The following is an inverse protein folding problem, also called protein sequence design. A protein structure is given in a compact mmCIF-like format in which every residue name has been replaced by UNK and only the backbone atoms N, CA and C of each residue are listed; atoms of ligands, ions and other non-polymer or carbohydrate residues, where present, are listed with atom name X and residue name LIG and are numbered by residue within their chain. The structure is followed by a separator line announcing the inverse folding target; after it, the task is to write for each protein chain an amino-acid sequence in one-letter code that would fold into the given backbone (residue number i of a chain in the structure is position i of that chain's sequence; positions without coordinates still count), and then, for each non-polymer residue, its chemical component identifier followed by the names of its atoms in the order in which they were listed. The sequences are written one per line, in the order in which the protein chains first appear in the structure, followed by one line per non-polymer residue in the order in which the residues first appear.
data_IF_822395439074
#
_entry.id   IF_822395439074
#
_cell.length_a   1.000
_cell.length_b   1.000
_cell.length_c   1.000
_cell.angle_alpha   90.00
_cell.angle_beta   90.00
_cell.angle_gamma   90.00
#
_symmetry.space_group_name_H-M   'P 1'
#
loop_
_entity.id
_entity.type
_entity.pdbx_description
1 polymer ?
#
# COMPACT_ATOMS: atom_id res chain seq x y z
N UNK A 1 35.91 -7.87 -16.04
CA UNK A 1 35.22 -8.67 -15.52
C UNK A 1 34.96 -7.86 -14.46
N UNK A 2 33.27 -7.87 -14.09
CA UNK A 2 32.66 -7.32 -13.55
C UNK A 2 32.89 -6.17 -12.51
N UNK A 3 32.97 -4.54 -12.64
CA UNK A 3 32.48 -3.90 -11.59
C UNK A 3 31.63 -3.49 -10.99
N UNK A 4 31.47 -3.88 -9.90
CA UNK A 4 30.23 -3.68 -8.65
C UNK A 4 30.47 -2.68 -7.61
N UNK A 5 30.34 -1.35 -8.50
CA UNK A 5 30.33 0.03 -7.81
C UNK A 5 29.55 0.65 -6.59
N UNK A 6 30.63 0.67 -5.56
CA UNK A 6 29.94 1.05 -4.36
C UNK A 6 29.37 2.53 -4.49
N UNK A 7 27.73 2.50 -4.50
CA UNK A 7 27.36 3.82 -4.57
C UNK A 7 26.62 3.92 -3.10
N UNK A 8 26.71 4.98 -2.64
CA UNK A 8 26.34 6.18 -2.14
C UNK A 8 25.34 5.74 -1.03
N UNK A 9 25.77 6.03 0.38
CA UNK A 9 25.09 6.53 1.43
C UNK A 9 24.78 7.95 1.03
N UNK A 10 23.32 8.05 0.56
CA UNK A 10 22.82 9.21 0.86
C UNK A 10 22.14 9.49 2.13
N UNK A 11 23.27 10.67 2.55
CA UNK A 11 22.65 11.91 3.87
C UNK A 11 22.59 13.26 2.75
N UNK A 12 21.70 14.07 3.52
CA UNK A 12 20.99 15.08 3.60
C UNK A 12 19.23 15.07 3.10
N UNK A 13 18.43 15.95 3.54
CA UNK A 13 18.74 17.35 4.17
C UNK A 13 17.54 17.37 5.14
N UNK A 14 18.18 18.13 6.43
CA UNK A 14 17.40 18.66 7.29
C UNK A 14 16.72 19.97 6.76
N UNK A 15 15.17 20.19 6.74
CA UNK A 15 14.76 21.69 5.96
C UNK A 15 13.61 22.05 7.32
N UNK A 16 13.52 23.13 7.97
CA UNK A 16 13.40 23.66 9.08
C UNK A 16 12.02 24.70 8.07
N UNK A 17 10.94 24.48 8.44
CA UNK A 17 9.58 25.57 8.03
C UNK A 17 9.35 25.85 6.39
N UNK A 18 8.29 25.80 6.07
CA UNK A 18 7.17 26.54 5.23
C UNK A 18 6.19 26.48 5.24
N UNK A 19 4.96 26.80 5.66
CA UNK A 19 3.36 26.88 4.88
C UNK A 19 2.77 25.63 5.54
N UNK A 20 2.07 25.86 6.52
CA UNK A 20 1.04 24.75 6.27
C UNK A 20 -0.33 25.29 5.48
N UNK A 21 -0.40 25.15 4.25
CA UNK A 21 -1.63 24.38 3.24
C UNK A 21 -2.59 23.86 3.60
N UNK A 22 -3.50 24.43 4.37
CA UNK A 22 -4.42 23.85 4.46
C UNK A 22 -4.88 23.04 2.99
N UNK A 23 -3.88 22.60 2.23
CA UNK A 23 -4.11 21.25 0.87
C UNK A 23 -5.41 20.59 1.19
N UNK A 24 -6.92 21.14 0.85
CA UNK A 24 -7.63 19.62 0.95
C UNK A 24 -6.93 18.70 0.12
N UNK A 25 -7.03 17.48 0.90
CA UNK A 25 -6.59 16.38 1.71
C UNK A 25 -7.37 15.45 0.42
N UNK A 26 -7.05 15.68 -0.63
CA UNK A 26 -7.75 14.78 -1.60
C UNK A 26 -6.83 13.45 -1.49
N UNK A 27 -7.37 12.15 -1.39
CA UNK A 27 -7.17 10.90 -1.33
C UNK A 27 -6.30 10.81 -2.68
N UNK A 28 -5.01 10.74 -2.21
CA UNK A 28 -3.94 9.71 -3.28
C UNK A 28 -4.26 8.49 -3.98
N UNK A 29 -4.19 7.80 -5.34
CA UNK A 29 -4.81 6.81 -5.86
C UNK A 29 -3.71 6.63 -6.22
N UNK A 30 -3.13 5.68 -5.48
CA UNK A 30 -1.88 4.34 -4.92
C UNK A 30 -2.29 3.31 -5.95
N UNK A 31 -2.06 3.02 -7.03
CA UNK A 31 -1.86 1.81 -7.78
C UNK A 31 -0.44 0.62 -6.91
N UNK A 32 -1.46 -0.60 -6.53
CA UNK A 32 -0.63 -1.67 -5.38
C UNK A 32 -0.84 -3.05 -6.68
N UNK A 33 0.71 -3.33 -6.70
CA UNK A 33 0.80 -4.70 -7.51
C UNK A 33 1.31 -5.84 -6.23
N UNK A 34 1.69 -7.09 -6.71
CA UNK A 34 1.83 -8.05 -5.78
C UNK A 34 3.29 -7.95 -5.32
N UNK A 35 4.43 -7.53 -5.43
CA UNK A 35 5.71 -6.71 -5.11
C UNK A 35 5.58 -5.69 -3.95
N UNK A 36 4.15 -5.25 -4.05
CA UNK A 36 4.42 -4.27 -2.81
C UNK A 36 3.68 -4.51 -1.32
N UNK A 37 2.97 -6.09 -1.37
CA UNK A 37 3.09 -6.84 -0.29
C UNK A 37 4.63 -7.19 0.25
N UNK A 38 5.41 -7.16 1.15
CA UNK A 38 6.10 -7.30 1.69
C UNK A 38 6.49 -7.50 3.36
N UNK A 39 6.34 -8.74 3.69
CA UNK A 39 6.61 -8.24 5.28
C UNK A 39 5.47 -7.55 5.83
N UNK A 40 5.36 -6.40 6.82
CA UNK A 40 4.12 -5.88 7.64
C UNK A 40 3.97 -4.55 6.89
N UNK A 41 2.64 -4.58 5.62
CA UNK A 41 2.00 -3.45 5.51
C UNK A 41 1.49 -2.91 5.53
N UNK A 42 1.24 -1.32 5.68
CA UNK A 42 -0.05 -0.40 6.08
C UNK A 42 -0.81 0.16 5.11
N UNK A 43 -2.02 0.12 4.74
CA UNK A 43 -3.01 0.83 4.59
C UNK A 43 -3.47 2.01 4.84
N UNK A 44 -3.55 3.16 4.47
CA UNK A 44 -4.05 4.66 5.28
C UNK A 44 -4.90 4.77 4.99
N UNK A 45 -6.02 5.44 5.63
CA UNK A 45 -7.28 6.24 5.24
C UNK A 45 -7.37 7.38 4.36
N UNK A 46 -6.19 8.35 4.30
CA UNK A 46 -5.96 9.28 3.35
C UNK A 46 -5.66 8.49 1.67
N UNK A 47 -5.37 7.48 1.67
CA UNK A 47 -5.35 7.20 0.42
C UNK A 47 -6.75 6.06 0.11
N UNK A 48 -6.32 5.85 -1.27
CA UNK A 48 -7.27 4.47 -2.11
C UNK A 48 -6.27 3.83 -2.82
N UNK A 49 -6.72 2.75 -2.57
CA UNK A 49 -5.53 1.67 -2.88
C UNK A 49 -6.24 0.68 -4.16
N UNK A 50 -4.95 0.53 -5.30
CA UNK A 50 -5.92 0.11 -6.16
C UNK A 50 -5.15 -1.13 -6.81
N UNK A 51 -6.14 -2.32 -6.44
CA UNK A 51 -5.29 -3.78 -7.01
C UNK A 51 -5.19 -3.69 -8.60
N UNK A 52 -3.75 -3.78 -8.93
CA UNK A 52 -3.22 -4.39 -10.01
C UNK A 52 -3.06 -5.95 -9.83
N UNK A 53 -3.93 -6.85 -10.84
CA UNK A 53 -3.77 -7.44 -10.41
C UNK A 53 -4.07 -8.49 -9.47
N UNK A 54 -3.71 -9.86 -8.61
CA UNK A 54 -3.86 -10.49 -7.87
C UNK A 54 -2.50 -10.55 -6.82
N UNK A 55 -2.87 -10.11 -6.26
CA UNK A 55 -1.71 -9.74 -4.95
C UNK A 55 -2.17 -10.64 -3.66
N UNK A 56 -1.00 -10.97 -3.12
CA UNK A 56 -1.06 -12.22 -1.81
C UNK A 56 -0.27 -11.64 -0.86
N UNK A 57 -1.23 -11.96 0.28
CA UNK A 57 -0.27 -11.87 1.68
C UNK A 57 0.17 -13.24 1.94
N UNK A 58 1.57 -13.41 1.86
CA UNK A 58 1.68 -14.78 2.26
C UNK A 58 2.20 -15.13 3.79
N UNK A 59 2.89 -16.35 3.84
CA UNK A 59 3.17 -16.73 4.95
C UNK A 59 4.09 -15.45 6.30
N UNK A 60 4.15 -15.48 6.93
CA UNK A 60 4.65 -14.15 7.66
C UNK A 60 4.42 -12.62 7.56
N UNK A 61 3.78 -12.36 6.26
CA UNK A 61 3.87 -11.25 6.28
C UNK A 61 1.90 -10.21 6.60
N UNK A 62 1.84 -9.50 6.82
CA UNK A 62 0.76 -9.03 7.32
C UNK A 62 0.19 -7.89 6.75
N UNK A 63 -0.97 -7.07 6.41
CA UNK A 63 -1.33 -6.49 5.90
C UNK A 63 -2.73 -5.83 6.60
N UNK A 64 -1.89 -4.48 7.19
CA UNK A 64 -2.85 -3.80 8.13
C UNK A 64 -3.72 -2.88 7.37
N UNK A 65 -4.99 -2.61 7.38
CA UNK A 65 -5.80 -1.64 6.51
C UNK A 65 -6.62 -0.73 7.63
N UNK A 66 -6.36 0.86 7.79
CA UNK A 66 -6.82 1.17 8.17
C UNK A 66 -8.29 1.58 7.98
N UNK A 67 -9.12 1.68 9.20
CA UNK A 67 -11.06 2.33 8.95
C UNK A 67 -11.11 3.31 8.42
N UNK A 68 -11.95 3.30 7.20
CA UNK A 68 -12.05 4.57 5.97
C UNK A 68 -11.28 4.90 4.89
N UNK A 69 -10.29 3.47 4.70
CA UNK A 69 -9.57 3.21 3.68
C UNK A 69 -10.08 2.92 2.66
N UNK A 70 -10.34 3.49 1.19
CA UNK A 70 -10.99 2.58 -0.29
C UNK A 70 -10.27 1.72 -0.67
N UNK A 71 -10.24 0.37 -1.43
CA UNK A 71 -9.81 -0.74 -1.87
C UNK A 71 -10.31 -0.44 -3.11
N UNK A 72 -9.73 -0.58 -4.42
CA UNK A 72 -10.36 -1.15 -5.39
C UNK A 72 -9.95 -2.30 -6.28
N UNK A 73 -10.17 -2.80 -6.69
CA UNK A 73 -9.73 -3.31 -8.11
C UNK A 73 -9.46 -2.90 -9.42
N UNK A 74 -8.35 -2.88 -10.08
CA UNK A 74 -8.54 -2.63 -11.31
C UNK A 74 -9.58 -3.38 -12.08
N UNK A 75 -10.49 -3.19 -13.12
CA UNK A 75 -11.42 -3.62 -14.04
C UNK A 75 -10.53 -4.91 -14.57
N UNK A 76 -11.13 -6.06 -15.07
CA UNK A 76 -10.56 -6.98 -15.55
C UNK A 76 -11.43 -8.62 -15.52
N UNK A 77 -11.13 -10.01 -16.06
CA UNK A 77 -11.63 -10.93 -16.07
C UNK A 77 -11.21 -12.06 -15.80
N UNK A 78 -11.42 -13.37 -15.74
CA UNK A 78 -10.51 -14.50 -15.69
C UNK A 78 -9.02 -14.07 -15.15
N UNK A 79 -8.08 -14.64 -16.18
CA UNK A 79 -6.84 -13.96 -15.51
C UNK A 79 -6.05 -12.45 -15.40
N UNK A 80 -6.71 -11.84 -16.27
CA UNK A 80 -7.10 -10.63 -15.80
C UNK A 80 -7.17 -9.93 -14.67
N UNK A 81 -7.95 -10.02 -13.83
CA UNK A 81 -8.89 -9.89 -12.33
C UNK A 81 -8.11 -9.33 -11.70
N UNK A 82 -8.87 -8.71 -10.99
CA UNK A 82 -8.02 -7.88 -9.60
C UNK A 82 -8.60 -8.65 -7.99
N UNK A 83 -7.56 -9.23 -7.53
CA UNK A 83 -8.17 -9.55 -6.21
C UNK A 83 -7.01 -9.71 -4.85
N UNK A 84 -7.17 -9.53 -3.34
CA UNK A 84 -6.48 -10.00 -2.73
C UNK A 84 -6.68 -10.66 -1.72
N UNK A 85 -5.84 -11.87 -1.99
CA UNK A 85 -5.52 -13.24 -1.34
C UNK A 85 -5.05 -13.27 -0.03
N UNK A 86 -5.60 -13.52 0.85
CA UNK A 86 -4.67 -13.87 1.76
C UNK A 86 -4.38 -15.39 2.11
N UNK A 87 -3.34 -15.77 1.83
CA UNK A 87 -2.66 -17.30 1.57
C UNK A 87 -2.60 -18.22 2.89
N UNK A 88 -2.64 -18.85 3.24
CA UNK A 88 -2.08 -19.66 4.59
C UNK A 88 -1.25 -19.14 4.82
N UNK A 89 -1.44 -18.43 6.19
CA UNK A 89 -0.12 -18.07 6.95
C UNK A 89 -0.26 -16.61 7.03
N UNK A 90 -0.17 -16.13 5.93
CA UNK A 90 -0.75 -14.68 6.06
C UNK A 90 -1.60 -13.59 6.95
N UNK A 91 -1.97 -12.93 6.96
CA UNK A 91 -2.68 -11.91 8.18
C UNK A 91 -3.26 -10.62 7.25
N UNK A 92 -4.52 -10.54 7.53
CA UNK A 92 -5.20 -9.18 7.65
C UNK A 92 -5.72 -8.50 8.53
N UNK A 93 -5.24 -7.07 8.96
CA UNK A 93 -6.00 -6.41 10.42
C UNK A 93 -6.92 -5.42 9.45
N UNK A 94 -8.10 -5.56 9.29
CA UNK A 94 -9.34 -4.39 8.64
C UNK A 94 -10.69 -4.26 9.04
N UNK A 95 -9.87 -3.78 10.55
CA UNK A 95 -11.18 -3.64 11.28
C UNK A 95 -12.03 -2.25 11.01
N UNK A 96 -12.79 -1.93 10.10
CA UNK A 96 -14.05 -0.76 9.77
C UNK A 96 -14.41 -0.54 10.93
N UNK A 97 -15.13 0.57 11.15
CA UNK A 97 -16.39 1.12 12.10
C UNK A 97 -17.99 1.19 10.82
N UNK A 98 -18.62 1.83 11.50
CA UNK A 98 -20.13 2.56 10.57
C UNK A 98 -19.89 3.67 10.07
N UNK A 99 -19.01 4.14 11.10
CA UNK A 99 -18.96 5.02 11.14
C UNK A 99 -17.66 5.94 9.66
N UNK A 100 -16.86 4.63 9.58
CA UNK A 100 -15.19 4.72 8.69
C UNK A 100 -15.26 3.17 8.53
N UNK A 101 -16.02 2.91 7.47
CA UNK A 101 -16.32 1.61 6.80
C UNK A 101 -14.57 1.48 5.72
N UNK A 102 -14.29 -0.05 5.50
CA UNK A 102 -13.46 -0.49 4.54
C UNK A 102 -13.84 -0.77 3.38
#
# INVERSE_FOLDING_TARGET
MKIKTVFLKKLNALAIAFAASVGLLKAETITVSDSDIDGDVKWTSDNEYVLSGFLYVEDGESLTIEAGTVVRGMPGTGANASALVVARGGKIYAQGTAEKPI
#
